data_IF_184100986379
#
_entry.id   IF_184100986379
#
_cell.length_a   1.000
_cell.length_b   1.000
_cell.length_c   1.000
_cell.angle_alpha   90.00
_cell.angle_beta   90.00
_cell.angle_gamma   90.00
#
_symmetry.space_group_name_H-M   'P 1'
#
loop_
_entity.id
_entity.type
_entity.pdbx_description
1 polymer ?
#
# COMPACT_ATOMS: atom_id res chain seq x y z
N UNK A 1 18.80 26.58 2.82
CA UNK A 1 17.82 25.18 2.56
C UNK A 1 18.23 23.97 2.99
N UNK A 2 17.53 23.80 4.53
CA UNK A 2 17.77 22.41 5.59
C UNK A 2 17.19 21.64 4.98
N UNK A 3 18.09 20.28 4.30
CA UNK A 3 18.13 19.12 3.65
C UNK A 3 17.52 18.05 4.98
N UNK A 4 16.40 17.79 5.33
CA UNK A 4 16.26 16.99 6.36
C UNK A 4 16.24 15.60 5.14
N UNK A 5 17.19 15.15 5.18
CA UNK A 5 17.64 13.71 5.11
C UNK A 5 16.52 12.96 5.83
N UNK A 6 15.78 12.26 6.09
CA UNK A 6 14.63 11.14 6.92
C UNK A 6 15.37 9.62 6.65
N UNK A 7 16.48 9.70 7.28
CA UNK A 7 17.01 8.28 7.35
C UNK A 7 16.09 7.32 6.99
N UNK A 8 16.12 6.49 6.44
CA UNK A 8 15.26 5.02 6.59
C UNK A 8 16.20 4.25 7.70
N UNK A 9 15.30 4.34 8.88
CA UNK A 9 15.56 3.85 10.45
C UNK A 9 15.17 2.32 9.94
N UNK A 10 16.63 1.52 10.43
CA UNK A 10 16.26 0.17 10.56
C UNK A 10 14.96 -0.66 11.11
N UNK A 11 14.54 -1.00 10.43
CA UNK A 11 13.01 -1.79 11.28
C UNK A 11 13.49 -2.33 12.05
N UNK A 12 13.06 -2.80 13.02
CA UNK A 12 13.15 -3.95 13.88
C UNK A 12 13.56 -5.43 13.73
N UNK A 13 14.41 -5.89 14.22
CA UNK A 13 14.60 -7.15 13.78
C UNK A 13 13.35 -8.57 13.74
N UNK A 14 12.53 -8.28 14.29
CA UNK A 14 11.65 -8.71 14.55
C UNK A 14 9.98 -8.53 13.92
N UNK A 15 10.23 -7.31 12.80
CA UNK A 15 9.17 -6.78 12.31
C UNK A 15 9.10 -7.39 11.02
N UNK A 16 7.91 -8.33 10.93
CA UNK A 16 7.54 -9.06 9.74
C UNK A 16 6.32 -8.26 9.21
N UNK A 17 6.56 -7.85 7.99
CA UNK A 17 6.00 -7.16 6.91
C UNK A 17 5.53 -7.94 5.47
N UNK A 18 4.21 -8.44 5.37
CA UNK A 18 3.67 -8.69 3.97
C UNK A 18 3.26 -7.69 3.36
N UNK A 19 3.52 -7.72 1.70
CA UNK A 19 3.25 -6.48 1.27
C UNK A 19 2.93 -7.15 -0.25
N UNK A 20 1.65 -6.67 -0.75
CA UNK A 20 0.50 -6.94 -1.97
C UNK A 20 0.69 -5.92 -2.78
N UNK A 21 0.43 -6.33 -3.97
CA UNK A 21 0.15 -5.00 -5.08
C UNK A 21 -1.15 -5.32 -5.88
N UNK A 22 -1.99 -4.17 -5.81
CA UNK A 22 -3.53 -4.01 -6.95
C UNK A 22 -3.20 -3.02 -7.88
N UNK A 23 -3.42 -3.63 -8.97
CA UNK A 23 -3.42 -2.35 -10.05
C UNK A 23 -4.72 -2.21 -10.53
N UNK A 24 -5.12 -0.92 -10.32
CA UNK A 24 -6.23 -0.32 -10.28
C UNK A 24 -6.49 -0.23 -12.13
N UNK A 25 -7.56 -0.04 -12.70
CA UNK A 25 -7.60 0.12 -13.99
C UNK A 25 -8.03 2.02 -14.09
N UNK A 26 -8.22 2.51 -14.90
CA UNK A 26 -8.63 3.84 -15.25
C UNK A 26 -10.01 4.56 -14.36
N UNK A 27 -11.18 3.35 -14.35
CA UNK A 27 -11.97 4.09 -13.23
C UNK A 27 -12.02 3.83 -11.82
N UNK A 28 -10.58 3.57 -11.22
CA UNK A 28 -9.70 3.25 -10.00
C UNK A 28 -10.28 2.14 -8.97
N UNK A 29 -11.14 1.04 -9.95
CA UNK A 29 -11.33 -0.18 -9.63
C UNK A 29 -10.33 -1.15 -9.85
N UNK A 30 -10.21 -2.60 -9.03
CA UNK A 30 -9.12 -3.32 -9.30
C UNK A 30 -9.12 -4.38 -11.15
N UNK A 31 -8.26 -4.25 -11.75
CA UNK A 31 -8.38 -4.53 -13.11
C UNK A 31 -8.71 -5.95 -13.29
N UNK A 32 -8.77 -6.89 -11.86
CA UNK A 32 -9.24 -8.38 -11.63
C UNK A 32 -10.09 -8.45 -10.90
N UNK A 33 -11.21 -8.32 -10.05
CA UNK A 33 -11.80 -8.71 -9.41
C UNK A 33 -12.30 -10.05 -8.68
N UNK A 34 -11.97 -10.83 -9.71
CA UNK A 34 -12.15 -12.43 -9.09
C UNK A 34 -10.63 -13.08 -9.19
N UNK A 35 -9.85 -12.47 -9.33
CA UNK A 35 -8.31 -12.89 -8.85
C UNK A 35 -7.90 -11.84 -7.34
N UNK A 36 -8.94 -11.40 -6.98
CA UNK A 36 -8.63 -10.76 -5.76
C UNK A 36 -8.50 -11.93 -4.78
N UNK A 37 -9.43 -13.12 -4.69
CA UNK A 37 -9.10 -14.49 -4.37
C UNK A 37 -7.65 -15.25 -4.22
N UNK A 38 -6.69 -14.03 -4.88
CA UNK A 38 -5.40 -14.56 -4.32
C UNK A 38 -4.77 -13.68 -3.46
N UNK A 39 -5.90 -13.13 -2.58
CA UNK A 39 -5.89 -12.16 -1.43
C UNK A 39 -4.96 -13.31 -0.70
N UNK A 40 -3.77 -13.37 -0.22
CA UNK A 40 -2.73 -13.93 0.60
C UNK A 40 -3.22 -13.68 1.83
N UNK A 41 -4.41 -13.78 2.92
CA UNK A 41 -4.51 -13.85 4.21
C UNK A 41 -3.38 -13.13 4.56
N UNK A 42 -3.80 -11.66 5.00
CA UNK A 42 -2.96 -11.02 5.62
C UNK A 42 -2.39 -11.70 6.93
N UNK A 43 -1.06 -12.20 6.95
CA UNK A 43 -0.84 -12.76 8.40
C UNK A 43 -1.94 -13.68 8.80
N UNK A 44 -1.63 -15.28 8.00
CA UNK A 44 -2.48 -16.24 8.35
C UNK A 44 -2.11 -16.71 9.82
N UNK A 45 -1.38 -16.28 10.62
CA UNK A 45 -0.42 -16.75 12.03
C UNK A 45 -0.30 -15.92 12.77
N UNK A 46 -1.44 -14.87 12.75
CA UNK A 46 -1.65 -13.86 13.96
C UNK A 46 -2.55 -14.51 15.14
N UNK A 47 -1.75 -14.70 16.39
CA UNK A 47 -2.40 -15.05 17.49
C UNK A 47 -3.10 -14.10 18.03
N UNK A 48 -4.02 -13.98 18.67
CA UNK A 48 -4.55 -12.40 19.44
C UNK A 48 -3.93 -11.70 20.58
N UNK A 49 -2.84 -12.25 20.70
CA UNK A 49 -1.38 -11.93 21.14
C UNK A 49 -0.73 -10.92 20.63
N UNK A 50 -0.71 -11.36 18.94
CA UNK A 50 -0.22 -10.32 18.27
C UNK A 50 -0.88 -8.83 17.45
N UNK A 51 -2.33 -9.36 17.40
CA UNK A 51 -3.43 -8.71 17.15
C UNK A 51 -3.18 -7.34 17.92
N UNK A 52 -2.67 -7.61 19.30
CA UNK A 52 -2.55 -6.45 20.46
C UNK A 52 -1.35 -5.98 19.92
N UNK A 53 -0.46 -6.26 19.70
CA UNK A 53 0.90 -5.54 19.10
C UNK A 53 0.58 -4.12 18.19
N UNK A 54 1.56 -3.39 18.17
CA UNK A 54 1.36 -2.47 16.79
C UNK A 54 1.52 -2.83 15.57
N UNK A 55 0.36 -3.50 15.18
CA UNK A 55 0.11 -4.13 13.80
C UNK A 55 -0.34 -3.12 13.17
N UNK A 56 0.39 -2.60 11.92
CA UNK A 56 -0.27 -1.56 11.34
C UNK A 56 -0.71 -2.11 9.58
N UNK A 57 -1.80 -1.97 8.63
CA UNK A 57 -1.74 -2.03 7.40
C UNK A 57 -1.46 -0.14 6.99
N UNK A 58 -0.18 -0.52 6.01
CA UNK A 58 0.44 1.00 5.28
C UNK A 58 -0.22 0.45 3.74
N UNK A 59 -0.69 1.11 3.41
CA UNK A 59 -1.42 1.61 1.70
C UNK A 59 -0.22 2.28 1.12
N UNK A 60 0.53 1.88 0.51
CA UNK A 60 1.05 3.02 -0.50
C UNK A 60 0.78 3.18 -1.97
N UNK A 61 0.09 4.34 -2.36
CA UNK A 61 -0.46 4.59 -3.18
C UNK A 61 0.38 5.12 -4.45
N UNK A 62 0.71 4.20 -5.47
CA UNK A 62 1.84 4.81 -6.43
C UNK A 62 1.51 4.56 -8.03
N UNK A 63 1.67 5.68 -8.84
CA UNK A 63 1.23 6.31 -9.90
C UNK A 63 2.13 5.63 -11.01
N UNK A 64 1.64 4.44 -11.88
CA UNK A 64 3.01 4.13 -12.73
C UNK A 64 2.10 4.46 -13.91
N UNK A 65 3.27 5.15 -14.56
CA UNK A 65 3.11 5.87 -15.86
C UNK A 65 4.41 5.55 -17.00
N UNK A 66 4.34 5.79 -18.31
CA UNK A 66 5.52 5.88 -18.99
C UNK A 66 5.91 7.32 -18.94
N UNK A 67 7.11 7.87 -19.41
CA UNK A 67 7.41 9.17 -20.00
C UNK A 67 7.84 8.43 -21.36
N UNK A 68 6.86 9.92 -21.80
CA UNK A 68 7.11 9.86 -23.43
C UNK A 68 8.17 11.30 -23.08
N UNK A 69 9.45 11.09 -24.00
CA UNK A 69 9.89 12.16 -23.98
C UNK A 69 9.52 12.55 -25.92
N UNK A 70 9.84 13.92 -26.65
CA UNK A 70 8.56 13.99 -27.95
C UNK A 70 9.95 12.95 -28.60
N UNK A 71 9.04 12.63 -29.48
CA UNK A 71 9.58 12.05 -31.03
C UNK A 71 9.97 10.40 -31.06
N UNK A 72 9.26 9.60 -30.28
CA UNK A 72 8.81 8.24 -31.28
C UNK A 72 8.24 7.50 -30.43
N UNK A 73 7.09 6.68 -31.08
CA UNK A 73 5.80 5.96 -30.23
C UNK A 73 6.50 4.61 -30.13
N UNK A 74 7.67 4.18 -30.31
CA UNK A 74 8.55 3.18 -30.11
C UNK A 74 9.44 2.92 -29.01
N UNK A 75 9.19 2.14 -27.60
CA UNK A 75 9.78 1.67 -26.67
C UNK A 75 10.43 2.22 -25.70
N UNK A 76 9.65 3.05 -24.93
CA UNK A 76 9.97 3.41 -23.68
C UNK A 76 9.51 2.06 -22.65
N UNK A 77 9.88 1.28 -22.51
CA UNK A 77 9.56 0.07 -21.30
C UNK A 77 9.68 0.22 -19.77
N UNK A 78 10.41 1.08 -19.91
CA UNK A 78 10.56 1.80 -17.98
C UNK A 78 9.28 2.50 -17.66
N UNK A 79 8.61 1.59 -16.86
CA UNK A 79 7.17 2.03 -16.13
C UNK A 79 8.23 2.71 -14.79
N UNK A 80 7.48 4.42 -14.86
CA UNK A 80 8.01 5.25 -13.91
C UNK A 80 7.05 4.70 -12.73
N UNK A 81 6.91 4.89 -11.64
CA UNK A 81 6.88 4.82 -9.90
C UNK A 81 6.90 6.15 -9.58
N UNK A 82 5.82 7.24 -9.53
CA UNK A 82 5.68 7.95 -8.57
C UNK A 82 4.61 8.04 -7.43
N UNK A 83 5.10 8.32 -6.26
CA UNK A 83 4.32 8.12 -5.22
C UNK A 83 2.66 9.12 -5.34
N UNK A 84 2.22 8.74 -4.85
CA UNK A 84 0.95 9.39 -4.98
C UNK A 84 0.60 9.88 -3.57
N UNK A 85 0.36 8.90 -2.70
CA UNK A 85 0.53 9.20 -0.86
C UNK A 85 0.73 7.81 -0.49
N UNK A 86 -0.25 7.95 1.34
CA UNK A 86 0.49 6.79 1.88
C UNK A 86 -1.22 6.85 2.68
N UNK A 87 -1.53 5.31 3.22
CA UNK A 87 -2.40 5.54 4.63
C UNK A 87 -1.91 4.64 5.48
N UNK A 88 -2.34 5.02 6.88
CA UNK A 88 -1.60 3.80 7.67
C UNK A 88 -2.94 3.62 8.59
N UNK A 89 -3.10 2.38 9.23
CA UNK A 89 -4.37 2.09 9.49
C UNK A 89 -3.71 0.73 10.56
N UNK A 90 -4.29 1.14 11.80
CA UNK A 90 -3.90 0.43 13.12
C UNK A 90 -5.08 -1.31 13.14
N UNK A 91 -4.70 -2.08 13.25
CA UNK A 91 -5.29 -3.45 13.09
C UNK A 91 -6.20 -3.34 14.63
N UNK A 92 -5.78 -2.96 15.48
CA UNK A 92 -6.95 -2.66 17.10
C UNK A 92 -8.03 -1.38 16.40
N UNK A 93 -8.22 -0.58 15.73
CA UNK A 93 -8.72 0.46 15.91
C UNK A 93 -9.61 -1.01 14.91
N UNK A 94 -9.62 -1.00 13.84
CA UNK A 94 -10.33 -1.99 12.52
C UNK A 94 -11.44 -2.91 13.79
N UNK A 95 -10.47 -3.99 14.77
CA UNK A 95 -10.73 -4.56 15.49
C UNK A 95 -12.21 -4.33 16.48
N UNK A 96 -11.64 -3.00 16.77
CA UNK A 96 -12.80 -2.66 17.88
C UNK A 96 -13.61 -1.78 17.48
N UNK A 97 -13.43 -1.26 16.01
CA UNK A 97 -14.55 -0.08 14.84
C UNK A 97 -16.27 -1.41 14.69
N UNK A 98 -17.38 -1.12 15.54
CA UNK A 98 -18.53 -1.58 15.11
C UNK A 98 -18.95 -1.39 14.20
N UNK A 99 -17.86 -1.43 12.83
CA UNK A 99 -18.21 -1.20 11.34
C UNK A 99 -19.15 -2.17 10.71
N UNK A 100 -20.74 -1.68 10.47
CA UNK A 100 -21.32 -2.32 9.24
C UNK A 100 -20.96 -2.09 7.41
N UNK A 101 -19.98 -0.57 8.11
CA UNK A 101 -19.90 0.27 7.02
C UNK A 101 -18.42 0.04 6.55
N UNK A 102 -18.35 0.53 5.02
CA UNK A 102 -16.83 0.88 4.21
C UNK A 102 -15.92 2.05 4.93
N UNK A 103 -15.01 1.64 5.38
CA UNK A 103 -13.59 2.45 6.02
C UNK A 103 -12.86 3.13 4.93
N UNK A 104 -13.28 4.60 5.24
CA UNK A 104 -12.55 5.79 4.77
C UNK A 104 -11.00 6.18 5.16
N UNK A 105 -10.02 5.56 4.34
CA UNK A 105 -8.81 6.33 4.87
C UNK A 105 -8.55 7.31 4.03
N UNK A 106 -7.56 8.42 5.41
CA UNK A 106 -7.23 9.53 5.05
C UNK A 106 -5.79 9.68 4.11
N UNK A 107 -5.46 10.04 3.12
CA UNK A 107 -4.26 9.15 2.38
C UNK A 107 -3.64 10.81 3.11
N UNK A 108 -1.98 11.00 2.76
CA UNK A 108 -1.24 11.74 3.37
C UNK A 108 -0.07 12.04 1.75
N UNK A 109 0.10 13.02 1.30
CA UNK A 109 0.73 12.51 0.18
C UNK A 109 2.26 13.96 0.22
#
# INVERSE_FOLDING_TARGET
MHKESFGAGKLPEDSHCERFFVKLNKNGVPRSPEKTETHCTLFVDLGSSDLRKDVYIVVHIIRIGRMCAGEKKNTCSVQYRRPFGCAVYSIADLLTADTKDDQILKVYA
#
